data_IF_916202577832
#
_entry.id   IF_916202577832
#
_cell.length_a   1.000
_cell.length_b   1.000
_cell.length_c   1.000
_cell.angle_alpha   90.00
_cell.angle_beta   90.00
_cell.angle_gamma   90.00
#
_symmetry.space_group_name_H-M   'P 1'
#
loop_
_entity.id
_entity.type
_entity.pdbx_description
1 polymer ?
#
# COMPACT_ATOMS: atom_id res chain seq x y z
N UNK A 1 -17.00 18.92 -6.97
CA UNK A 1 -16.77 18.26 -8.58
C UNK A 1 -16.64 16.89 -8.55
N UNK A 2 -17.24 15.80 -8.14
CA UNK A 2 -17.16 14.64 -8.09
C UNK A 2 -15.90 14.10 -9.92
N UNK A 3 -15.01 13.73 -9.88
CA UNK A 3 -14.45 13.72 -11.19
C UNK A 3 -15.25 11.93 -11.48
N UNK A 4 -14.97 12.03 -12.81
CA UNK A 4 -15.71 10.31 -13.49
C UNK A 4 -14.84 9.60 -13.48
N UNK A 5 -15.40 8.04 -13.00
CA UNK A 5 -15.03 6.73 -12.40
C UNK A 5 -13.95 6.83 -13.87
N UNK A 6 -13.94 7.08 -14.65
CA UNK A 6 -13.49 6.87 -16.01
C UNK A 6 -11.93 7.70 -16.00
N UNK A 7 -11.82 8.93 -15.47
CA UNK A 7 -10.50 9.46 -15.29
C UNK A 7 -9.56 9.10 -14.88
N UNK A 8 -9.93 8.03 -13.87
CA UNK A 8 -9.06 7.08 -13.15
C UNK A 8 -8.32 6.01 -13.81
N UNK A 9 -8.84 5.65 -15.05
CA UNK A 9 -8.17 4.02 -15.55
C UNK A 9 -8.12 4.03 -16.84
N UNK A 10 -8.31 5.20 -17.72
CA UNK A 10 -8.18 5.33 -18.98
C UNK A 10 -6.27 5.95 -19.09
N UNK A 11 -5.37 5.65 -18.03
CA UNK A 11 -3.88 5.68 -18.35
C UNK A 11 -3.61 4.08 -19.14
N UNK A 12 -3.82 4.74 -19.97
CA UNK A 12 -3.15 3.70 -21.41
C UNK A 12 -1.22 3.30 -20.82
N UNK A 13 -1.25 1.57 -20.07
CA UNK A 13 -0.24 1.22 -20.24
C UNK A 13 1.47 1.35 -19.91
N UNK A 14 1.42 2.61 -19.61
CA UNK A 14 2.73 3.08 -19.82
C UNK A 14 3.60 2.82 -18.33
N UNK A 15 4.63 2.43 -18.09
CA UNK A 15 5.56 2.99 -17.21
C UNK A 15 4.93 4.35 -16.21
N UNK A 16 4.71 5.17 -16.59
CA UNK A 16 4.79 6.35 -16.07
C UNK A 16 3.05 6.45 -15.75
N UNK A 17 2.58 5.98 -16.48
CA UNK A 17 1.23 5.89 -15.84
C UNK A 17 0.79 4.95 -14.83
N UNK A 18 1.50 3.88 -14.95
CA UNK A 18 1.88 3.18 -13.16
C UNK A 18 2.12 4.12 -12.31
N UNK A 19 3.10 4.98 -12.14
CA UNK A 19 3.14 6.01 -11.57
C UNK A 19 2.35 7.05 -11.43
N UNK A 20 1.84 7.30 -11.67
CA UNK A 20 0.44 9.03 -11.91
C UNK A 20 -0.75 8.15 -11.56
N UNK A 21 -1.41 7.02 -11.44
CA UNK A 21 -2.65 6.70 -10.59
C UNK A 21 -2.55 7.14 -8.65
N UNK A 22 -3.16 8.69 -9.04
CA UNK A 22 -2.73 8.96 -7.44
C UNK A 22 -4.46 9.17 -7.37
N UNK A 23 -4.41 8.80 -6.12
CA UNK A 23 -6.04 9.70 -5.71
C UNK A 23 -5.83 10.99 -6.05
N UNK A 24 -7.72 11.31 -6.01
CA UNK A 24 -7.75 12.62 -6.62
C UNK A 24 -7.77 13.19 -4.74
N UNK A 25 -6.81 13.96 -4.59
CA UNK A 25 -6.03 14.77 -3.70
C UNK A 25 -4.97 14.10 -3.50
N UNK A 26 -4.14 12.81 -4.20
CA UNK A 26 -2.97 13.14 -4.46
C UNK A 26 -2.00 13.99 -5.06
N UNK A 27 -1.30 15.10 -4.29
CA UNK A 27 -0.62 15.87 -5.44
C UNK A 27 0.67 15.17 -5.12
N UNK A 28 1.07 15.18 -6.27
CA UNK A 28 2.43 14.84 -6.75
C UNK A 28 3.54 15.34 -5.95
N UNK A 29 3.94 14.63 -4.76
CA UNK A 29 4.79 15.36 -3.40
C UNK A 29 4.64 14.52 -2.40
N UNK A 30 4.07 13.13 -2.25
CA UNK A 30 3.95 12.57 -1.47
C UNK A 30 5.66 12.25 -0.80
N UNK A 31 5.89 11.93 0.09
CA UNK A 31 7.19 11.82 0.46
C UNK A 31 7.85 10.14 -0.12
N UNK A 32 6.89 9.47 -0.48
CA UNK A 32 6.87 7.97 -1.41
C UNK A 32 7.65 8.51 -3.06
N UNK A 33 7.04 9.33 -3.47
CA UNK A 33 7.12 10.10 -4.47
C UNK A 33 8.65 10.29 -4.67
N UNK A 34 8.99 11.40 -3.95
CA UNK A 34 10.17 11.71 -3.62
C UNK A 34 11.49 10.48 -3.33
N UNK A 35 10.96 9.96 -2.24
CA UNK A 35 11.36 8.54 -1.79
C UNK A 35 12.04 7.88 -3.57
N UNK A 36 11.19 7.11 -4.29
CA UNK A 36 11.22 6.51 -5.63
C UNK A 36 12.57 7.64 -6.93
N UNK A 37 12.02 9.10 -6.98
CA UNK A 37 12.59 9.64 -8.06
C UNK A 37 14.14 9.63 -6.85
N UNK A 38 14.49 9.56 -5.33
CA UNK A 38 16.02 9.85 -4.97
C UNK A 38 16.42 8.26 -5.17
N UNK A 39 15.81 7.48 -5.02
CA UNK A 39 16.33 6.20 -5.47
C UNK A 39 16.68 5.89 -6.83
N UNK A 40 16.15 6.37 -7.81
CA UNK A 40 16.23 6.45 -9.12
C UNK A 40 17.29 7.06 -9.51
N UNK A 41 17.29 8.23 -8.68
CA UNK A 41 19.14 9.61 -8.67
C UNK A 41 20.29 8.57 -8.51
N UNK A 42 20.25 8.29 -7.74
CA UNK A 42 21.12 7.23 -6.76
C UNK A 42 21.58 6.00 -7.54
N UNK A 43 20.57 5.26 -8.05
CA UNK A 43 20.84 3.87 -8.94
C UNK A 43 21.45 4.75 -10.42
N UNK A 44 21.31 5.57 -11.03
CA UNK A 44 21.80 6.37 -12.13
C UNK A 44 23.21 6.73 -11.61
N UNK A 45 23.46 7.17 -10.40
CA UNK A 45 24.64 7.99 -10.07
C UNK A 45 25.93 6.57 -10.39
N UNK A 46 25.36 5.72 -9.27
CA UNK A 46 26.20 4.42 -9.15
C UNK A 46 26.41 3.89 -10.46
N UNK A 47 25.54 3.46 -11.45
CA UNK A 47 25.88 3.47 -12.58
C UNK A 47 26.77 4.43 -13.16
N UNK A 48 26.37 5.51 -13.29
CA UNK A 48 27.48 6.54 -14.26
C UNK A 48 28.72 6.58 -13.28
N UNK A 49 28.83 6.55 -12.32
CA UNK A 49 30.16 6.33 -11.44
C UNK A 49 30.86 5.10 -11.90
N UNK A 50 30.17 4.14 -11.74
CA UNK A 50 30.97 2.61 -12.29
C UNK A 50 30.99 3.01 -13.87
N UNK A 51 30.50 3.24 -14.60
CA UNK A 51 31.14 3.64 -15.79
C UNK A 51 32.19 4.25 -16.12
N UNK A 52 31.84 5.43 -15.81
CA UNK A 52 32.90 6.40 -15.59
C UNK A 52 34.32 6.06 -15.29
N UNK A 53 34.43 5.46 -13.87
CA UNK A 53 35.66 4.44 -13.48
C UNK A 53 36.09 3.52 -14.22
N UNK A 54 34.86 2.91 -15.36
CA UNK A 54 35.92 2.04 -15.61
C UNK A 54 36.13 1.98 -16.88
N UNK A 55 35.61 3.34 -17.53
CA UNK A 55 35.65 3.36 -19.18
C UNK A 55 36.60 4.38 -19.43
N UNK A 56 36.00 5.74 -18.89
CA UNK A 56 37.02 7.07 -19.28
C UNK A 56 38.54 7.55 -18.32
N UNK A 57 38.34 6.90 -17.04
CA UNK A 57 39.35 7.28 -16.09
C UNK A 57 40.10 5.88 -16.23
N UNK A 58 39.80 5.06 -16.83
CA UNK A 58 41.43 3.61 -16.56
C UNK A 58 42.27 4.17 -16.31
N UNK A 59 42.75 4.83 -17.46
CA UNK A 59 44.22 5.55 -17.13
C UNK A 59 45.07 7.04 -16.91
N UNK A 60 43.50 7.39 -15.95
CA UNK A 60 44.00 9.03 -15.74
C UNK A 60 44.03 8.66 -13.91
N UNK A 61 43.34 7.78 -13.21
CA UNK A 61 43.43 7.80 -11.79
C UNK A 61 44.68 7.14 -11.17
N UNK A 62 45.37 7.58 -10.30
CA UNK A 62 45.85 7.10 -9.68
C UNK A 62 45.23 6.03 -8.17
N UNK A 63 46.06 5.30 -8.96
CA UNK A 63 45.32 4.10 -7.85
C UNK A 63 44.47 3.68 -6.56
N UNK A 64 44.89 5.03 -5.71
CA UNK A 64 44.30 5.23 -4.28
C UNK A 64 42.67 5.85 -4.96
N UNK A 65 42.86 6.72 -5.96
CA UNK A 65 41.49 7.15 -6.19
C UNK A 65 41.03 6.33 -6.67
N UNK A 66 41.27 5.39 -7.36
CA UNK A 66 40.53 4.35 -7.97
C UNK A 66 39.81 3.96 -7.21
N UNK A 67 40.71 3.15 -6.03
CA UNK A 67 39.97 2.39 -5.15
C UNK A 67 38.84 2.91 -4.54
N UNK A 68 39.31 3.92 -3.90
CA UNK A 68 38.00 4.82 -3.49
C UNK A 68 36.78 5.39 -4.41
N UNK A 69 37.02 5.28 -5.50
CA UNK A 69 35.65 5.47 -6.21
C UNK A 69 35.18 4.39 -6.78
N UNK A 70 35.78 2.91 -6.72
CA UNK A 70 34.93 1.68 -6.58
C UNK A 70 34.63 1.44 -5.26
N UNK A 71 35.16 1.87 -4.00
CA UNK A 71 34.50 1.64 -2.59
C UNK A 71 32.95 2.57 -2.63
N UNK A 72 33.14 3.58 -2.76
CA UNK A 72 32.04 4.24 -2.62
C UNK A 72 31.07 3.71 -3.88
N UNK A 73 31.14 3.30 -4.96
CA UNK A 73 30.60 2.76 -6.18
C UNK A 73 29.49 1.41 -5.81
N UNK A 74 30.64 0.89 -5.27
CA UNK A 74 30.45 -1.14 -5.19
C UNK A 74 29.54 -1.29 -3.39
N UNK A 75 30.35 -0.54 -2.85
CA UNK A 75 30.12 -0.73 -1.38
C UNK A 75 29.52 0.09 -0.86
N UNK A 76 29.75 1.74 -0.44
CA UNK A 76 28.95 2.38 0.25
C UNK A 76 27.19 2.96 -0.17
N UNK A 77 27.29 3.33 -1.55
CA UNK A 77 26.14 4.02 -2.14
C UNK A 77 25.43 2.64 -2.08
N UNK A 78 25.39 1.50 -2.51
CA UNK A 78 24.63 0.66 -2.68
C UNK A 78 24.13 0.23 -0.94
N UNK A 79 24.92 -0.01 0.14
CA UNK A 79 24.78 -0.56 1.02
C UNK A 79 23.74 0.79 1.78
N UNK A 80 23.80 2.24 1.69
CA UNK A 80 22.79 2.83 1.73
C UNK A 80 21.38 3.02 0.92
N UNK A 81 21.59 3.14 -0.28
CA UNK A 81 20.36 2.73 -1.03
C UNK A 81 19.58 1.69 -0.77
N UNK A 82 19.83 1.01 -0.77
CA UNK A 82 19.34 -1.16 -0.30
C UNK A 82 18.01 -0.83 0.33
N UNK A 83 18.69 -0.04 1.97
CA UNK A 83 17.56 0.00 3.03
C UNK A 83 16.83 1.36 2.49
N UNK A 84 17.23 1.88 1.89
CA UNK A 84 15.99 3.54 1.74
C UNK A 84 15.22 2.89 0.53
N UNK A 85 15.70 2.42 -0.12
CA UNK A 85 15.05 1.55 -1.55
C UNK A 85 13.70 0.58 -1.21
N UNK A 86 14.30 0.14 -0.28
CA UNK A 86 13.31 -1.27 0.27
C UNK A 86 12.23 -0.13 1.07
N UNK A 87 12.75 0.33 2.10
CA UNK A 87 11.49 1.38 3.01
C UNK A 87 10.68 2.01 1.93
N UNK A 88 11.21 2.72 0.72
CA UNK A 88 10.49 3.53 0.16
C UNK A 88 9.06 2.41 -0.81
N UNK A 89 10.07 1.07 -1.33
CA UNK A 89 8.50 -0.18 -2.01
C UNK A 89 8.45 -0.40 -1.45
N UNK A 90 8.09 -0.79 0.41
CA UNK A 90 7.55 -1.02 1.26
C UNK A 90 6.37 0.17 1.36
N UNK A 91 6.38 1.39 1.60
CA UNK A 91 5.74 1.95 1.61
C UNK A 91 4.83 2.21 0.48
N UNK A 92 5.12 2.25 -0.68
CA UNK A 92 4.53 2.52 -2.34
C UNK A 92 3.56 1.15 -2.11
N UNK A 93 3.98 -0.01 -1.53
CA UNK A 93 3.10 -1.37 -1.92
C UNK A 93 1.84 -0.92 -0.68
N UNK A 94 1.97 0.16 -0.25
CA UNK A 94 0.75 -0.04 0.93
C UNK A 94 -0.45 1.10 0.12
N UNK A 95 0.20 1.54 -0.62
CA UNK A 95 -1.15 3.00 -1.32
C UNK A 95 -2.26 2.05 -2.24
N UNK A 96 -3.09 2.41 -2.61
CA UNK A 96 -4.64 2.58 -3.32
C UNK A 96 -4.14 1.90 -4.27
N UNK A 97 -3.28 2.75 -5.31
CA UNK A 97 -2.70 3.16 -6.62
C UNK A 97 -1.97 1.39 -6.87
N UNK A 98 -1.23 1.20 -6.17
CA UNK A 98 -0.40 0.08 -6.02
C UNK A 98 -1.45 -1.52 -6.10
N UNK A 99 -2.45 -1.19 -4.98
CA UNK A 99 -3.72 -2.42 -5.23
C UNK A 99 -4.02 -2.75 -6.54
N UNK A 100 -4.47 -0.83 -7.14
CA UNK A 100 -4.73 -0.75 -8.15
C UNK A 100 -4.17 -1.16 -9.57
N UNK A 101 -3.03 -1.33 -9.23
CA UNK A 101 -2.33 -1.61 -10.38
C UNK A 101 -2.90 -3.03 -11.12
N UNK A 102 -3.20 -3.79 -10.68
CA UNK A 102 -3.61 -5.26 -11.29
C UNK A 102 -5.45 -5.23 -11.34
N UNK A 103 -5.59 -4.18 -12.49
CA UNK A 103 -6.53 -3.73 -12.81
C UNK A 103 -8.24 -4.79 -13.03
N UNK A 104 -7.74 -5.58 -13.69
CA UNK A 104 -8.61 -6.87 -14.07
C UNK A 104 -9.31 -7.65 -12.81
N UNK A 105 -8.33 -7.67 -11.69
CA UNK A 105 -8.63 -8.71 -10.67
C UNK A 105 -9.21 -7.67 -9.68
N UNK A 106 -8.76 -6.40 -9.72
CA UNK A 106 -9.42 -5.33 -8.42
C UNK A 106 -10.14 -4.39 -9.19
N UNK A 107 -10.52 -4.22 -10.11
CA UNK A 107 -11.68 -3.74 -10.64
C UNK A 107 -12.90 -3.13 -9.84
N UNK A 108 -13.38 -4.49 -9.94
CA UNK A 108 -14.70 -4.21 -9.08
C UNK A 108 -14.94 -3.76 -7.07
N UNK A 109 -13.28 -3.75 -6.61
CA UNK A 109 -13.45 -3.46 -5.70
C UNK A 109 -13.11 -1.98 -5.47
N UNK A 110 -12.19 -1.08 -6.52
CA UNK A 110 -12.07 -0.15 -6.92
C UNK A 110 -13.50 0.90 -6.66
N UNK A 111 -14.21 0.42 -7.98
CA UNK A 111 -15.16 0.79 -8.41
C UNK A 111 -16.23 1.38 -7.21
N UNK A 112 -16.25 0.29 -5.86
CA UNK A 112 -17.19 -0.25 -5.02
C UNK A 112 -16.99 1.33 -3.96
N UNK A 113 -15.25 1.25 -3.73
CA UNK A 113 -15.05 2.32 -3.10
C UNK A 113 -14.88 3.51 -3.44
N UNK A 114 -14.67 4.04 -5.03
CA UNK A 114 -14.49 4.81 -5.53
C UNK A 114 -16.00 6.10 -6.15
N UNK A 115 -17.40 5.42 -6.20
CA UNK A 115 -18.14 5.52 -6.43
C UNK A 115 -18.91 5.98 -5.85
N UNK A 116 -19.22 7.26 -5.45
CA UNK A 116 -20.41 7.88 -5.21
C UNK A 116 -21.80 7.43 -4.36
N UNK A 117 -21.98 7.46 -3.34
CA UNK A 117 -23.90 7.11 -2.92
C UNK A 117 -23.46 5.55 -2.49
N UNK A 118 -22.13 4.72 -2.58
CA UNK A 118 -22.30 3.11 -2.55
C UNK A 118 -21.86 3.49 -0.77
N UNK A 119 -22.64 2.47 0.15
CA UNK A 119 -22.99 2.05 1.50
C UNK A 119 -21.92 0.35 1.87
N UNK A 120 -20.71 0.43 0.67
CA UNK A 120 -19.85 -0.68 1.64
C UNK A 120 -18.73 0.33 2.91
N UNK A 121 -18.03 -0.85 3.71
CA UNK A 121 -17.53 -0.11 4.54
C UNK A 121 -16.29 0.20 4.26
N UNK A 122 -15.86 -0.78 2.95
CA UNK A 122 -15.00 0.13 1.75
C UNK A 122 -14.94 1.59 1.71
N UNK A 123 -16.13 1.68 0.98
CA UNK A 123 -16.84 3.13 0.54
C UNK A 123 -17.04 3.91 1.39
N UNK A 124 -17.29 3.71 2.31
CA UNK A 124 -17.61 4.71 3.78
C UNK A 124 -16.30 5.37 4.02
N UNK A 125 -15.69 4.20 4.59
CA UNK A 125 -14.03 4.78 5.04
C UNK A 125 -12.86 5.54 3.78
N UNK A 126 -13.05 4.99 2.80
CA UNK A 126 -12.97 5.71 1.41
C UNK A 126 -13.17 7.58 1.25
N UNK A 127 -14.77 7.25 1.33
CA UNK A 127 -15.49 9.02 0.73
C UNK A 127 -15.23 9.33 2.01
N UNK A 128 -15.16 9.13 3.08
CA UNK A 128 -15.52 10.17 4.25
C UNK A 128 -14.27 10.77 4.93
N UNK A 129 -12.92 10.23 4.38
CA UNK A 129 -11.97 10.28 4.54
C UNK A 129 -11.45 10.38 5.97
N UNK A 130 -11.84 9.49 6.67
CA UNK A 130 -11.49 9.08 8.14
C UNK A 130 -10.37 7.79 8.31
N UNK A 131 -10.02 7.61 6.82
CA UNK A 131 -8.10 6.96 6.70
C UNK A 131 -7.13 8.20 7.52
N UNK A 132 -6.83 7.43 9.59
CA UNK A 132 -6.56 8.53 9.98
C UNK A 132 -4.91 8.84 9.74
N UNK A 133 -4.39 8.47 9.06
CA UNK A 133 -2.95 8.09 9.09
C UNK A 133 -2.08 8.20 8.12
N UNK A 134 -2.65 7.88 6.60
CA UNK A 134 -1.77 8.40 5.18
C UNK A 134 -2.94 8.16 4.61
N UNK A 135 -3.65 9.43 3.60
CA UNK A 135 -3.89 9.04 2.36
C UNK A 135 -3.95 8.31 1.55
N UNK A 136 -4.97 7.32 1.08
CA UNK A 136 -4.03 6.59 -0.23
C UNK A 136 -3.88 5.46 0.18
N UNK A 137 -3.62 5.01 1.53
CA UNK A 137 -3.30 3.45 1.90
C UNK A 137 -4.75 2.65 2.59
N UNK A 138 -5.89 3.10 2.45
CA UNK A 138 -7.16 2.98 2.42
C UNK A 138 -6.99 1.39 2.75
N UNK A 139 -6.91 0.47 1.30
CA UNK A 139 -6.78 -0.82 1.13
C UNK A 139 -6.10 -1.39 2.24
N UNK A 140 -4.66 -0.78 2.60
CA UNK A 140 -3.83 -1.32 3.45
C UNK A 140 -4.29 -1.47 4.99
N UNK A 141 -5.38 -0.28 5.26
CA UNK A 141 -5.78 -0.10 6.48
C UNK A 141 -6.53 -1.29 7.36
N UNK A 142 -7.75 -2.09 6.14
CA UNK A 142 -8.37 -3.08 6.15
C UNK A 142 -7.38 -4.23 5.79
N UNK A 143 -6.69 -4.81 4.85
CA UNK A 143 -6.50 -5.59 4.73
C UNK A 143 -4.69 -6.06 5.17
N UNK A 144 -4.14 -5.39 6.39
CA UNK A 144 -2.78 -5.64 6.40
C UNK A 144 -3.20 -6.00 8.20
N UNK A 145 -2.30 -7.31 8.62
CA UNK A 145 -2.20 -7.81 10.29
C UNK A 145 -1.28 -5.97 10.43
N UNK A 146 -0.97 -5.44 11.87
CA UNK A 146 -0.45 -4.70 12.35
C UNK A 146 0.93 -5.09 13.03
N UNK A 147 2.09 -4.84 13.39
CA UNK A 147 3.32 -5.37 13.60
C UNK A 147 4.35 -5.26 12.57
N UNK A 148 5.53 -5.59 12.91
CA UNK A 148 6.49 -6.35 11.60
C UNK A 148 6.29 -7.44 11.16
N UNK A 149 5.84 -8.65 11.72
CA UNK A 149 5.40 -9.76 11.58
C UNK A 149 4.10 -9.73 10.32
N UNK A 150 3.16 -8.83 10.58
CA UNK A 150 2.24 -8.64 9.65
C UNK A 150 2.52 -8.44 8.68
N UNK A 151 3.14 -7.15 8.54
CA UNK A 151 3.35 -6.49 7.81
C UNK A 151 4.13 -7.18 6.04
N UNK A 152 5.38 -8.18 7.13
CA UNK A 152 6.27 -9.18 6.06
C UNK A 152 5.67 -10.41 5.55
N UNK A 153 4.31 -10.89 6.41
CA UNK A 153 3.32 -11.90 6.04
C UNK A 153 2.41 -11.71 5.08
N UNK A 154 1.96 -10.37 5.07
CA UNK A 154 1.21 -9.71 4.17
C UNK A 154 1.99 -9.15 2.77
N UNK A 155 2.98 -8.86 2.76
CA UNK A 155 3.65 -8.73 1.18
C UNK A 155 4.06 -9.89 0.88
N UNK A 156 4.69 -10.89 1.62
CA UNK A 156 5.18 -11.95 1.09
C UNK A 156 3.42 -13.00 0.26
N UNK A 157 2.30 -12.55 0.78
CA UNK A 157 1.10 -13.00 0.05
C UNK A 157 0.85 -12.54 -1.03
N UNK A 158 1.35 -10.73 -0.77
CA UNK A 158 0.88 -10.30 -2.11
C UNK A 158 2.15 -10.55 -3.09
N UNK A 159 3.08 -10.83 -3.06
CA UNK A 159 4.13 -11.65 -3.88
C UNK A 159 4.00 -12.56 -4.48
N UNK A 160 2.68 -14.08 -3.87
CA UNK A 160 2.38 -14.67 -4.15
C UNK A 160 1.22 -14.66 -4.95
N UNK A 161 0.32 -13.59 -5.01
CA UNK A 161 -0.93 -13.07 -5.51
C UNK A 161 -0.77 -12.23 -6.87
N UNK A 162 0.77 -11.58 -6.73
CA UNK A 162 0.99 -11.01 -8.01
C UNK A 162 1.53 -12.10 -9.48
N UNK A 163 2.47 -13.23 -8.13
CA UNK A 163 3.11 -14.38 -8.78
C UNK A 163 1.92 -14.71 -10.02
N UNK A 164 0.46 -15.70 -9.14
CA UNK A 164 -0.77 -15.69 -9.46
C UNK A 164 -1.11 -14.95 -10.48
N UNK A 165 -1.84 -13.69 -10.51
CA UNK A 165 -2.34 -12.75 -11.76
C UNK A 165 -1.33 -12.99 -12.82
N UNK A 166 0.17 -12.68 -12.94
CA UNK A 166 0.79 -12.69 -13.75
C UNK A 166 0.94 -14.08 -14.56
N UNK A 167 1.15 -15.37 -14.19
CA UNK A 167 0.55 -16.42 -14.44
C UNK A 167 -0.86 -16.90 -14.96
N UNK A 168 -1.73 -16.43 -14.89
CA UNK A 168 -3.39 -16.67 -14.43
C UNK A 168 -3.69 -17.58 -14.11
N UNK A 169 -3.16 -18.08 -12.96
CA UNK A 169 -3.45 -19.06 -11.57
C UNK A 169 -4.45 -18.58 -11.00
N UNK A 170 -5.63 -17.23 -11.04
CA UNK A 170 -6.14 -16.69 -10.40
C UNK A 170 -7.93 -17.39 -10.54
N UNK A 171 -8.54 -17.22 -9.45
CA UNK A 171 -10.11 -16.98 -9.98
C UNK A 171 -11.23 -15.59 -9.38
N UNK A 172 -11.68 -15.56 -10.21
CA UNK A 172 -12.86 -14.62 -10.07
C UNK A 172 -14.02 -14.70 -9.45
N UNK A 173 -14.83 -13.86 -8.44
CA UNK A 173 -14.09 -13.16 -8.17
C UNK A 173 -13.06 -13.67 -6.83
N UNK A 174 -12.42 -12.31 -6.80
CA UNK A 174 -11.01 -12.60 -5.61
C UNK A 174 -11.95 -12.71 -3.94
N UNK A 175 -11.34 -13.87 -3.57
CA UNK A 175 -11.77 -14.19 -2.46
C UNK A 175 -10.79 -13.81 -1.04
N UNK A 176 -11.07 -12.99 0.27
CA UNK A 176 -10.10 -13.34 1.05
C UNK A 176 -9.56 -14.74 1.89
N UNK A 177 -8.59 -14.72 1.97
CA UNK A 177 -7.68 -16.15 2.34
C UNK A 177 -8.02 -15.88 3.89
N UNK A 178 -8.12 -15.02 4.08
CA UNK A 178 -8.48 -15.21 5.84
C UNK A 178 -9.40 -14.00 6.26
N UNK A 179 -10.64 -14.05 7.12
CA UNK A 179 -11.49 -13.26 7.76
C UNK A 179 -10.21 -12.04 7.82
N UNK A 180 -10.78 -10.68 8.01
CA UNK A 180 -10.23 -9.64 9.01
C UNK A 180 -10.18 -9.76 10.07
N UNK A 181 -8.90 -9.10 10.49
CA UNK A 181 -8.66 -9.47 12.28
C UNK A 181 -10.00 -8.41 12.92
N UNK A 182 -10.25 -8.07 13.88
CA UNK A 182 -11.01 -7.69 14.30
C UNK A 182 -10.15 -6.10 14.94
N UNK A 183 -8.54 -6.63 15.48
CA UNK A 183 -8.10 -5.23 15.96
C UNK A 183 -7.68 -4.26 14.72
N UNK A 184 -8.11 -4.70 13.42
CA UNK A 184 -7.81 -3.72 12.15
C UNK A 184 -9.29 -2.69 12.45
N UNK A 185 -10.24 -2.96 13.02
CA UNK A 185 -11.20 -2.40 13.32
C UNK A 185 -11.20 -1.85 14.81
N UNK A 186 -11.07 -2.13 16.00
CA UNK A 186 -10.68 -1.43 17.14
C UNK A 186 -9.52 -0.48 17.45
N UNK A 187 -8.78 -0.85 16.64
CA UNK A 187 -7.07 0.40 16.47
C UNK A 187 -7.92 1.48 16.55
N UNK A 188 -9.00 2.38 15.64
CA UNK A 188 -9.01 3.29 15.16
C UNK A 188 -10.86 3.71 16.13
N UNK A 189 -11.39 2.77 16.23
CA UNK A 189 -13.51 2.31 16.80
C UNK A 189 -12.87 2.25 18.17
N UNK A 190 -12.25 1.73 19.03
CA UNK A 190 -12.31 1.27 20.45
C UNK A 190 -12.13 2.65 21.29
N UNK A 191 -12.04 3.68 20.88
CA UNK A 191 -12.31 4.60 21.31
C UNK A 191 -12.98 5.92 20.62
N UNK A 192 -13.67 5.26 19.61
CA UNK A 192 -14.59 6.05 18.83
C UNK A 192 -15.86 6.51 19.94
N UNK A 193 -16.33 7.82 19.39
CA UNK A 193 -17.58 8.32 20.08
C UNK A 193 -18.84 7.84 19.66
N UNK A 194 -19.05 7.50 18.09
CA UNK A 194 -19.90 6.52 17.27
C UNK A 194 -20.03 5.04 17.90
N UNK A 195 -18.93 4.53 17.95
CA UNK A 195 -18.82 3.31 18.51
C UNK A 195 -19.33 3.22 19.89
N UNK A 196 -18.37 3.73 21.02
CA UNK A 196 -19.12 3.55 22.20
C UNK A 196 -20.45 4.12 22.45
N UNK A 197 -21.44 4.76 21.47
CA UNK A 197 -22.45 4.99 21.99
C UNK A 197 -23.60 4.31 21.29
N UNK A 198 -23.20 3.05 20.80
CA UNK A 198 -23.35 2.15 20.76
C UNK A 198 -23.73 0.64 21.81
N UNK A 199 -24.98 0.58 22.08
CA UNK A 199 -25.15 -0.33 23.60
C UNK A 199 -24.99 -1.45 23.32
N UNK A 200 -24.85 -2.13 21.89
CA UNK A 200 -24.81 -3.67 21.48
C UNK A 200 -23.20 -3.43 21.68
N UNK A 201 -22.06 -2.79 21.45
CA UNK A 201 -20.84 -2.76 21.98
C UNK A 201 -20.31 -2.99 23.33
N UNK A 202 -21.05 -2.41 24.00
CA UNK A 202 -20.94 -2.00 25.54
C UNK A 202 -21.39 -3.67 26.12
N UNK A 203 -20.65 -4.08 27.26
CA UNK A 203 -21.62 -4.45 28.42
C UNK A 203 -22.06 -3.82 29.58
N UNK A 204 -22.97 -4.51 30.76
CA UNK A 204 -23.54 -4.10 31.22
C UNK A 204 -23.06 -2.69 32.61
N UNK A 205 -21.67 -2.65 32.41
CA UNK A 205 -21.24 -2.01 33.04
C UNK A 205 -20.54 -0.60 32.16
N UNK A 206 -20.71 -0.47 31.51
CA UNK A 206 -20.84 0.75 29.56
C UNK A 206 -19.82 0.71 29.15
N UNK A 207 -18.80 -0.61 29.47
CA UNK A 207 -17.32 -0.99 28.85
C UNK A 207 -17.35 -1.58 27.92
N UNK A 208 -16.47 -1.68 26.64
CA UNK A 208 -16.44 -2.07 25.99
C UNK A 208 -16.45 -3.77 25.99
N UNK A 209 -17.61 -4.26 25.66
CA UNK A 209 -18.08 -5.93 25.16
C UNK A 209 -16.68 -6.93 25.44
N UNK A 210 -16.25 -7.50 26.74
CA UNK A 210 -15.03 -8.66 26.46
C UNK A 210 -15.26 -9.37 25.29
N UNK A 211 -15.98 -10.04 25.04
CA UNK A 211 -16.48 -10.83 24.25
C UNK A 211 -16.03 -10.26 22.38
N UNK A 212 -16.40 -8.90 22.50
CA UNK A 212 -15.49 -7.98 21.39
C UNK A 212 -14.03 -8.03 21.41
N UNK A 213 -14.08 -7.94 22.59
CA UNK A 213 -12.56 -7.58 22.97
C UNK A 213 -11.66 -8.87 22.82
N UNK A 214 -12.16 -9.88 22.75
CA UNK A 214 -11.81 -11.48 23.00
C UNK A 214 -11.53 -11.83 21.33
N UNK A 215 -12.57 -11.31 20.13
CA UNK A 215 -12.78 -11.72 18.96
C UNK A 215 -14.37 -12.84 19.10
N UNK A 216 -14.56 -13.31 20.18
CA UNK A 216 -15.63 -14.18 20.50
C UNK A 216 -16.80 -13.78 19.63
N UNK A 217 -17.12 -12.41 19.38
CA UNK A 217 -17.93 -12.09 18.38
C UNK A 217 -17.36 -11.04 17.87
N UNK A 218 -17.45 -11.22 16.42
CA UNK A 218 -16.39 -10.63 15.87
C UNK A 218 -17.44 -9.72 14.45
N UNK A 219 -16.51 -8.39 14.10
CA UNK A 219 -17.22 -7.03 13.77
C UNK A 219 -17.99 -7.14 12.65
N UNK A 220 -17.61 -8.51 11.80
CA UNK A 220 -18.11 -8.89 10.66
C UNK A 220 -19.20 -9.59 10.39
N UNK A 221 -19.39 -9.99 11.67
CA UNK A 221 -20.99 -10.71 12.03
C UNK A 221 -22.18 -9.90 11.62
N UNK A 222 -22.26 -8.10 12.26
CA UNK A 222 -22.85 -7.28 12.34
C UNK A 222 -22.45 -6.30 11.29
N UNK A 223 -21.84 -6.22 10.77
CA UNK A 223 -20.94 -5.11 9.96
C UNK A 223 -20.36 -6.06 8.60
N UNK A 224 -21.63 -6.72 8.12
CA UNK A 224 -21.96 -7.76 6.68
C UNK A 224 -21.01 -6.80 5.18
N UNK A 225 -19.92 -7.29 5.06
CA UNK A 225 -19.12 -7.11 3.71
C UNK A 225 -18.24 -5.98 3.58
N UNK A 226 -17.08 -5.76 3.53
CA UNK A 226 -16.34 -4.43 3.21
C UNK A 226 -16.60 -4.53 1.88
N UNK A 227 -16.85 -5.25 1.08
CA UNK A 227 -16.92 -4.28 -0.70
C UNK A 227 -18.32 -5.03 -0.95
N UNK A 228 -19.07 -4.40 -1.26
CA UNK A 228 -20.19 -4.88 -1.79
C UNK A 228 -20.23 -5.01 -3.64
N UNK A 229 -19.42 -5.66 -3.85
CA UNK A 229 -18.77 -6.61 -5.14
C UNK A 229 -19.76 -7.91 -5.56
N UNK A 230 -20.95 -7.30 -6.58
CA UNK A 230 -21.65 -8.44 -7.12
C UNK A 230 -20.42 -9.62 -7.96
N UNK A 231 -20.60 -10.72 -7.44
CA UNK A 231 -20.17 -11.50 -7.77
C UNK A 231 -20.59 -12.05 -9.12
#
# INVERSE_FOLDING_TARGET
>A
MALHPDQYYLASGSLFDFLRVGHPGDRWGSWVDWGILLTLILCVTIVALIITTRVVYRHRLTEGRARLLHLLSLAILPLVMLPFANFTVMEYTKQVRFCGSCHAVMQPYLDDMMMPGKQSLAALHFQDRFAPTQPGTECYECHANYGVHGTFVVKLQGLHDAYSYMTGNYKLPIKLRRPLSDEMCLKCHVNAKPFLSQTLHLDRTGEVSPLILSGTIRCEMCHPSGHLVNG
#
